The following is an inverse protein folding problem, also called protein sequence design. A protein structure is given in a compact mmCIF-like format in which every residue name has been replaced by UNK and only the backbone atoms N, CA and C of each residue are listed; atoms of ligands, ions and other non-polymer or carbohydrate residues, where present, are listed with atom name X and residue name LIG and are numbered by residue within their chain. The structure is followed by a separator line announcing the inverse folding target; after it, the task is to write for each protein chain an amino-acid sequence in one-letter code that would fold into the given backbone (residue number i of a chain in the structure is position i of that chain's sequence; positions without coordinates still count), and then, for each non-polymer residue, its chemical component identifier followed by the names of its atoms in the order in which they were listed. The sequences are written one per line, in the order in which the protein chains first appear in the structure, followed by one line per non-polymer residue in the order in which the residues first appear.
data_IF_820920449200
#
_entry.id   IF_820920449200
#
_cell.length_a   1.000
_cell.length_b   1.000
_cell.length_c   1.000
_cell.angle_alpha   90.00
_cell.angle_beta   90.00
_cell.angle_gamma   90.00
#
_symmetry.space_group_name_H-M   'P 1'
#
loop_
_entity.id
_entity.type
_entity.pdbx_description
1 polymer ?
#
# COMPACT_ATOMS: atom_id res chain seq x y z
N UNK A 1 -19.78 12.18 4.48
CA UNK A 1 -21.23 11.30 4.86
C UNK A 1 -20.76 10.00 4.73
N UNK A 2 -20.71 9.55 6.45
CA UNK A 2 -20.34 8.24 7.24
C UNK A 2 -21.72 7.38 6.99
N UNK A 3 -21.83 6.50 6.00
CA UNK A 3 -22.71 5.73 5.28
C UNK A 3 -22.28 4.98 6.58
N UNK A 4 -22.91 4.64 7.31
CA UNK A 4 -22.79 2.85 8.48
C UNK A 4 -24.28 2.24 7.52
N UNK A 5 -23.94 0.90 8.19
CA UNK A 5 -25.25 -0.56 7.98
C UNK A 5 -25.77 -0.35 9.02
N UNK A 6 -26.98 -0.31 7.87
CA UNK A 6 -28.67 -0.50 9.53
C UNK A 6 -28.16 -1.68 10.20
N UNK A 7 -28.07 -2.65 9.07
CA UNK A 7 -27.69 -4.03 9.33
C UNK A 7 -26.65 -4.60 10.43
N UNK A 8 -25.24 -4.06 9.91
CA UNK A 8 -24.13 -4.42 10.76
C UNK A 8 -23.39 -3.12 11.14
N UNK A 9 -23.62 -2.46 11.98
CA UNK A 9 -23.11 -1.25 11.99
C UNK A 9 -20.99 -1.13 12.67
N UNK A 10 -21.22 -2.05 12.65
CA UNK A 10 -19.31 -2.19 12.75
C UNK A 10 -18.95 -2.58 10.92
N UNK A 11 -19.69 -2.83 10.05
CA UNK A 11 -19.74 -2.84 8.71
C UNK A 11 -19.52 -1.44 8.39
N UNK A 12 -18.47 -0.98 7.21
CA UNK A 12 -18.93 -0.22 6.35
C UNK A 12 -19.23 -0.18 4.97
N UNK A 13 -19.66 0.60 4.11
CA UNK A 13 -20.12 0.24 2.72
C UNK A 13 -18.69 0.59 1.85
N UNK A 14 -18.40 -0.74 1.09
CA UNK A 14 -17.29 -0.96 0.56
C UNK A 14 -17.50 -1.00 -1.60
N UNK A 15 -16.99 -0.59 -2.37
CA UNK A 15 -16.87 -0.79 -3.70
C UNK A 15 -16.75 -2.21 -3.86
N UNK A 16 -17.49 -3.36 -4.00
CA UNK A 16 -17.20 -4.62 -4.41
C UNK A 16 -17.29 -4.89 -5.94
N UNK A 17 -16.55 -5.08 -6.48
CA UNK A 17 -16.43 -6.11 -7.95
C UNK A 17 -16.78 -7.04 -8.52
N UNK A 18 -18.47 -7.39 -8.15
CA UNK A 18 -19.40 -8.60 -7.74
C UNK A 18 -19.60 -9.11 -9.50
N UNK A 19 -19.65 -8.47 -10.80
CA UNK A 19 -19.79 -8.41 -11.73
C UNK A 19 -18.84 -8.66 -12.83
N UNK A 20 -19.10 -9.45 -13.80
CA UNK A 20 -18.39 -9.60 -15.08
C UNK A 20 -17.89 -8.29 -15.56
N UNK A 21 -18.78 -7.63 -15.53
CA UNK A 21 -18.99 -6.22 -16.17
C UNK A 21 -18.33 -5.25 -14.80
N UNK A 22 -18.22 -5.20 -14.37
CA UNK A 22 -16.77 -5.28 -13.29
C UNK A 22 -17.87 -3.23 -13.05
N UNK A 23 -19.24 -3.40 -12.68
CA UNK A 23 -20.22 -2.58 -12.16
C UNK A 23 -20.14 -2.66 -10.24
N UNK A 24 -19.43 -1.40 -9.99
CA UNK A 24 -18.94 -1.94 -8.64
C UNK A 24 -20.66 -1.19 -8.08
N UNK A 25 -20.56 -2.29 -6.91
CA UNK A 25 -21.69 -1.90 -6.56
C UNK A 25 -21.20 -1.66 -4.78
N UNK A 26 -21.82 -0.26 -4.19
CA UNK A 26 -21.60 -0.26 -2.73
C UNK A 26 -22.22 -1.39 -1.63
N UNK A 27 -21.50 -1.99 -0.65
CA UNK A 27 -22.09 -3.40 0.05
C UNK A 27 -21.18 -3.09 1.38
N UNK A 28 -22.11 -3.05 2.68
CA UNK A 28 -21.46 -3.28 3.82
C UNK A 28 -20.68 -4.54 3.59
N UNK A 29 -19.32 -4.32 3.98
CA UNK A 29 -18.08 -4.72 4.47
C UNK A 29 -16.95 -4.86 5.38
N UNK A 30 -16.29 -5.40 5.22
CA UNK A 30 -15.06 -5.61 6.27
C UNK A 30 -13.88 -5.34 5.37
N UNK A 31 -12.79 -4.54 5.75
CA UNK A 31 -11.04 -4.85 4.66
C UNK A 31 -11.11 -6.07 5.50
N UNK A 32 -10.32 -7.35 4.87
CA UNK A 32 -9.58 -8.49 5.41
C UNK A 32 -8.09 -8.39 5.59
N UNK A 33 -7.59 -8.26 6.86
CA UNK A 33 -5.99 -8.24 6.44
C UNK A 33 -5.69 -9.54 7.05
N UNK A 34 -4.37 -10.20 6.02
CA UNK A 34 -3.99 -11.02 6.64
C UNK A 34 -2.18 -11.17 6.21
N UNK A 35 -1.18 -11.93 6.87
CA UNK A 35 -0.26 -12.03 7.18
C UNK A 35 0.31 -13.08 6.95
N UNK A 36 1.37 -13.08 5.86
CA UNK A 36 1.32 -15.03 5.61
C UNK A 36 2.83 -15.22 5.26
N UNK A 37 3.35 -16.34 5.46
CA UNK A 37 4.78 -16.91 5.06
C UNK A 37 4.74 -18.10 4.66
N UNK A 38 5.10 -18.50 3.80
CA UNK A 38 5.06 -19.87 2.86
C UNK A 38 3.82 -19.87 2.41
N UNK A 39 2.89 -19.38 2.00
CA UNK A 39 1.65 -19.51 1.92
C UNK A 39 1.16 -20.35 2.61
N UNK A 40 1.07 -19.91 4.24
CA UNK A 40 0.53 -20.04 5.09
C UNK A 40 0.41 -18.75 5.92
N UNK A 41 -1.26 -18.64 6.46
CA UNK A 41 -1.68 -17.54 6.97
C UNK A 41 -1.36 -17.46 8.32
N UNK A 42 -0.78 -16.25 9.10
CA UNK A 42 -0.01 -16.38 10.36
C UNK A 42 -0.43 -15.42 11.31
N UNK A 43 -1.06 -14.74 11.05
CA UNK A 43 -2.02 -13.06 11.45
C UNK A 43 -2.96 -13.06 10.52
N UNK A 44 -4.11 -12.59 11.08
CA UNK A 44 -5.46 -11.78 10.32
C UNK A 44 -6.02 -10.83 11.45
N UNK A 45 -6.57 -9.89 10.93
CA UNK A 45 -7.92 -8.81 11.63
C UNK A 45 -8.63 -8.62 10.19
N UNK A 46 -9.96 -8.03 11.05
CA UNK A 46 -10.50 -7.44 9.76
C UNK A 46 -11.03 -6.09 10.47
N UNK A 47 -11.00 -5.17 9.14
CA UNK A 47 -11.53 -3.52 9.60
C UNK A 47 -12.28 -2.90 8.88
N UNK A 48 -13.20 -2.25 10.04
CA UNK A 48 -13.70 -0.90 8.77
C UNK A 48 -13.82 -0.22 8.22
N UNK A 49 -12.33 -0.07 7.95
CA UNK A 49 -11.86 1.00 6.92
C UNK A 49 -11.67 0.70 5.16
N UNK A 50 -12.41 1.52 4.58
CA UNK A 50 -12.36 1.32 3.23
C UNK A 50 -11.05 1.13 2.50
N UNK A 51 -9.94 1.56 3.02
CA UNK A 51 -8.63 2.07 2.30
C UNK A 51 -8.00 1.41 3.09
N UNK A 52 -6.77 0.51 2.46
CA UNK A 52 -5.91 -0.27 2.78
C UNK A 52 -4.26 0.24 3.75
N UNK A 53 -4.58 1.87 3.37
CA UNK A 53 -3.14 2.49 4.21
C UNK A 53 -3.29 3.00 5.32
N UNK A 54 -4.88 2.79 6.02
CA UNK A 54 -4.64 2.95 8.14
C UNK A 54 -5.18 1.70 8.22
N UNK A 55 -5.04 0.30 7.77
CA UNK A 55 -5.12 -0.57 8.28
C UNK A 55 -3.26 -1.62 8.88
N UNK A 56 -2.63 -1.03 8.12
CA UNK A 56 -1.33 -1.47 8.38
C UNK A 56 -0.64 -1.40 9.80
N UNK A 57 -0.85 0.01 10.16
CA UNK A 57 0.47 -0.25 11.20
C UNK A 57 -0.61 -0.48 12.67
N UNK A 58 -2.12 -0.43 12.58
CA UNK A 58 -2.61 -1.41 13.90
C UNK A 58 -2.65 -2.20 13.96
N UNK A 59 -2.93 -3.17 12.58
CA UNK A 59 -2.79 -4.41 12.31
C UNK A 59 -1.08 -5.41 12.69
N UNK A 60 0.00 -4.40 12.35
CA UNK A 60 1.39 -4.77 12.72
C UNK A 60 0.80 -4.37 14.37
N UNK A 61 1.15 -3.46 14.87
CA UNK A 61 0.47 -3.51 16.32
C UNK A 61 0.06 -4.74 17.24
N UNK A 62 -1.04 -5.48 16.60
CA UNK A 62 -1.38 -6.51 17.10
C UNK A 62 -0.67 -8.03 16.83
N UNK A 63 -0.14 -7.88 15.53
CA UNK A 63 1.06 -9.17 15.14
C UNK A 63 2.49 -9.09 16.02
N UNK A 64 2.76 -7.99 16.66
CA UNK A 64 3.56 -7.71 17.68
C UNK A 64 3.33 -8.88 18.68
N UNK A 65 1.99 -8.22 19.56
CA UNK A 65 1.52 -9.39 20.55
C UNK A 65 2.35 -10.44 20.61
N UNK A 66 1.89 -11.44 19.61
CA UNK A 66 2.45 -12.89 19.53
C UNK A 66 3.40 -13.26 18.34
N UNK A 67 3.78 -12.23 17.51
CA UNK A 67 5.02 -12.42 16.76
C UNK A 67 6.05 -11.68 16.99
N UNK A 68 6.93 -11.44 16.65
CA UNK A 68 8.10 -11.04 16.31
C UNK A 68 8.36 -10.60 14.47
N UNK A 69 8.31 -9.29 14.42
CA UNK A 69 8.63 -9.00 12.86
C UNK A 69 9.84 -9.12 12.17
N UNK A 70 9.74 -9.71 10.89
CA UNK A 70 10.70 -9.12 10.13
C UNK A 70 11.37 -8.37 10.23
N UNK A 71 12.56 -8.45 9.13
CA UNK A 71 13.27 -7.09 8.95
C UNK A 71 12.65 -6.49 7.71
N UNK A 72 12.19 -7.15 7.06
CA UNK A 72 11.38 -6.50 5.89
C UNK A 72 9.94 -6.66 6.37
N UNK A 73 9.30 -5.31 6.16
CA UNK A 73 7.58 -5.60 5.52
C UNK A 73 7.73 -4.95 4.86
N UNK A 74 6.60 -6.60 3.85
CA UNK A 74 6.52 -6.45 2.58
C UNK A 74 5.01 -6.37 2.40
N UNK A 75 4.59 -5.19 1.49
CA UNK A 75 3.27 -5.35 1.05
C UNK A 75 2.63 -4.66 -0.07
N UNK A 76 1.48 -4.78 -0.33
CA UNK A 76 0.55 -3.93 -1.42
C UNK A 76 1.02 -2.43 -1.86
N UNK A 77 0.89 -2.34 -3.30
CA UNK A 77 0.63 -0.58 -3.03
C UNK A 77 -0.09 0.05 -2.73
N UNK A 78 -1.19 -0.34 -2.13
CA UNK A 78 -2.31 0.13 -1.06
C UNK A 78 -2.10 0.70 -0.17
N UNK A 79 -0.97 0.42 0.75
CA UNK A 79 -0.44 0.54 2.08
C UNK A 79 0.94 1.60 1.64
N UNK A 80 1.42 1.75 0.50
CA UNK A 80 2.18 3.19 0.46
C UNK A 80 1.87 4.22 0.50
N UNK A 81 2.36 4.95 1.58
CA UNK A 81 2.03 6.22 2.25
C UNK A 81 2.84 6.77 3.19
N UNK A 82 3.18 7.61 3.57
CA UNK A 82 4.10 8.72 4.17
C UNK A 82 3.56 8.15 6.18
N UNK A 83 2.74 8.15 6.35
CA UNK A 83 2.54 7.68 7.94
C UNK A 83 3.05 6.21 8.15
N UNK A 84 2.86 5.26 6.97
CA UNK A 84 3.11 3.87 7.23
C UNK A 84 4.89 3.61 6.90
N UNK A 85 5.62 4.27 6.43
CA UNK A 85 7.15 3.94 6.06
C UNK A 85 7.16 4.45 7.46
N UNK A 86 6.87 5.99 7.73
CA UNK A 86 7.31 6.69 8.88
C UNK A 86 7.08 5.52 10.29
N UNK A 87 5.81 5.05 10.28
CA UNK A 87 5.94 4.08 11.64
C UNK A 87 6.50 2.88 11.38
N UNK A 88 7.26 1.72 10.18
CA UNK A 88 7.66 1.12 9.67
C UNK A 88 9.07 1.61 10.06
N UNK A 89 10.06 2.80 9.78
CA UNK A 89 11.24 2.90 9.98
C UNK A 89 11.63 3.40 10.85
N UNK A 90 10.33 4.32 11.81
CA UNK A 90 11.18 5.31 12.85
C UNK A 90 10.90 4.73 14.15
N UNK A 91 9.63 3.71 14.05
CA UNK A 91 8.96 3.19 15.36
C UNK A 91 9.49 1.66 15.13
N UNK A 92 9.28 1.14 14.13
CA UNK A 92 9.85 -0.35 14.04
C UNK A 92 10.94 -0.90 13.83
N UNK A 93 12.02 0.31 13.61
CA UNK A 93 13.18 0.13 13.06
C UNK A 93 13.01 -1.39 11.80
N UNK A 94 12.15 -1.39 11.21
CA UNK A 94 11.74 -2.56 9.94
C UNK A 94 12.19 -1.52 8.60
N UNK A 95 12.12 -2.39 7.59
CA UNK A 95 12.20 -1.69 6.21
C UNK A 95 11.17 -1.85 5.86
N UNK A 96 10.37 -1.22 5.01
CA UNK A 96 9.45 -0.79 4.02
C UNK A 96 9.99 -1.32 2.64
N UNK A 97 9.10 -2.64 2.08
CA UNK A 97 8.99 -3.26 0.96
C UNK A 97 7.81 -3.39 0.29
N UNK A 98 7.39 -1.56 0.17
CA UNK A 98 5.56 -1.47 -0.24
C UNK A 98 5.89 -0.70 -1.31
N UNK A 99 5.43 -0.38 -3.04
CA UNK A 99 5.59 0.23 -3.63
C UNK A 99 4.72 1.71 -3.23
N UNK A 100 4.87 2.95 -3.46
CA UNK A 100 3.95 3.90 -3.40
C UNK A 100 2.36 4.06 -4.38
N UNK A 101 1.50 4.16 -4.33
CA UNK A 101 0.64 4.59 -5.67
C UNK A 101 0.98 4.85 -6.57
N UNK A 102 1.92 5.95 -6.53
CA UNK A 102 2.43 6.48 -8.41
C UNK A 102 3.29 5.40 -8.48
N UNK A 103 4.10 4.76 -8.04
CA UNK A 103 5.32 3.99 -8.56
C UNK A 103 5.35 3.54 -9.64
N UNK A 104 3.77 2.72 -10.53
CA UNK A 104 4.18 1.77 -11.75
C UNK A 104 3.53 3.28 -12.55
N UNK A 105 2.87 4.18 -12.30
CA UNK A 105 2.45 5.64 -12.66
C UNK A 105 3.89 6.27 -13.38
N UNK A 106 4.81 6.31 -12.45
CA UNK A 106 5.71 7.45 -12.44
C UNK A 106 6.93 6.56 -13.39
N UNK A 107 6.68 5.35 -13.82
CA UNK A 107 7.42 4.72 -14.61
C UNK A 107 7.17 4.46 -16.05
N UNK A 108 6.01 5.21 -16.35
CA UNK A 108 5.22 5.30 -17.57
C UNK A 108 6.24 5.95 -18.61
N UNK A 109 6.27 5.38 -19.95
CA UNK A 109 7.00 6.75 -20.91
C UNK A 109 6.08 8.03 -21.29
N UNK A 110 4.76 7.97 -20.93
CA UNK A 110 4.13 9.16 -20.90
C UNK A 110 3.70 10.39 -19.35
N UNK A 111 4.47 9.65 -18.25
CA UNK A 111 4.65 10.37 -17.00
C UNK A 111 5.67 11.01 -17.09
N UNK A 112 6.76 9.88 -17.90
CA UNK A 112 8.65 10.46 -17.77
C UNK A 112 8.31 11.59 -18.78
N UNK A 113 7.53 11.88 -19.22
CA UNK A 113 7.97 12.76 -20.38
C UNK A 113 6.66 13.82 -20.33
N UNK A 114 6.36 13.80 -19.87
CA UNK A 114 5.13 14.94 -18.95
C UNK A 114 5.81 16.26 -18.69
N UNK A 115 6.05 17.16 -19.55
CA UNK A 115 6.87 18.58 -19.12
C UNK A 115 6.09 18.75 -17.73
N UNK A 116 4.94 18.65 -17.50
CA UNK A 116 4.39 19.72 -16.40
C UNK A 116 4.37 19.00 -14.84
N UNK A 117 4.71 17.50 -14.98
CA UNK A 117 4.88 17.47 -13.80
C UNK A 117 6.33 17.51 -12.88
N UNK A 118 6.24 18.17 -12.07
CA UNK A 118 6.96 18.45 -10.60
C UNK A 118 8.43 18.30 -10.97
N UNK A 119 8.43 16.44 -10.72
CA UNK A 119 9.48 15.74 -10.85
C UNK A 119 10.78 15.73 -12.10
N UNK A 120 9.77 16.53 -12.98
CA UNK A 120 10.96 16.72 -14.11
C UNK A 120 11.60 18.34 -14.64
N UNK A 121 11.03 18.80 -13.53
CA UNK A 121 11.37 20.62 -13.50
C UNK A 121 12.88 20.20 -13.41
N UNK A 122 13.81 21.27 -13.80
CA UNK A 122 14.76 21.75 -13.17
C UNK A 122 14.70 22.44 -11.61
N UNK A 123 15.59 21.74 -10.48
CA UNK A 123 15.59 22.30 -9.60
C UNK A 123 16.98 22.68 -9.42
N UNK A 124 17.54 24.08 -8.98
CA UNK A 124 18.64 24.77 -8.45
C UNK A 124 18.63 25.09 -7.03
N UNK A 125 19.47 23.89 -6.38
CA UNK A 125 19.46 23.83 -5.10
C UNK A 125 20.32 25.19 -4.09
N UNK A 126 21.22 26.20 -4.83
CA UNK A 126 21.54 27.12 -4.60
C UNK A 126 20.66 28.38 -4.55
N UNK A 127 19.37 28.64 -4.90
CA UNK A 127 18.76 29.64 -5.68
C UNK A 127 17.76 28.96 -4.67
N UNK A 128 17.31 28.29 -4.38
CA UNK A 128 16.06 27.04 -3.56
C UNK A 128 15.02 27.66 -5.03
N UNK A 129 15.24 26.74 -6.46
CA UNK A 129 14.34 27.27 -7.16
C UNK A 129 13.58 26.32 -8.20
N UNK A 130 12.44 25.87 -8.40
CA UNK A 130 12.32 25.35 -9.45
C UNK A 130 12.00 26.19 -10.73
N UNK A 131 12.52 25.66 -11.77
CA UNK A 131 12.17 26.29 -13.56
C UNK A 131 10.96 25.15 -13.95
N UNK A 132 10.03 25.80 -14.74
CA UNK A 132 8.97 25.44 -15.58
C UNK A 132 9.23 25.20 -16.55
N UNK A 133 8.45 24.80 -17.48
CA UNK A 133 8.87 23.95 -18.93
C UNK A 133 8.47 25.32 -19.61
N UNK A 134 8.28 26.61 -19.74
CA UNK A 134 8.03 27.96 -19.63
C UNK A 134 9.36 28.63 -19.60
N UNK A 135 10.22 27.58 -18.82
CA UNK A 135 11.57 29.09 -18.31
C UNK A 135 11.22 29.46 -17.36
N UNK A 136 10.11 29.79 -16.56
CA UNK A 136 9.63 31.17 -15.36
C UNK A 136 10.12 29.82 -14.29
N UNK A 137 10.95 30.91 -13.28
CA UNK A 137 11.40 30.95 -12.04
C UNK A 137 9.79 30.35 -11.19
N UNK A 138 10.33 29.32 -9.94
CA UNK A 138 9.50 29.06 -8.67
C UNK A 138 10.30 28.97 -7.61
N UNK A 139 11.19 30.37 -6.99
CA UNK A 139 11.51 30.66 -5.63
C UNK A 139 10.81 29.92 -4.63
N UNK A 140 11.44 29.98 -3.82
CA UNK A 140 10.85 29.43 -2.29
C UNK A 140 9.73 30.43 -2.00
N UNK A 141 8.81 30.25 -1.28
CA UNK A 141 7.79 30.87 -0.72
C UNK A 141 7.65 30.99 0.83
N UNK A 142 6.88 29.87 1.38
CA UNK A 142 6.82 29.39 2.55
C UNK A 142 6.68 27.65 3.05
N UNK A 143 6.80 27.98 4.13
CA UNK A 143 6.49 25.93 4.63
C UNK A 143 4.75 26.66 4.59
N UNK A 144 4.45 25.20 4.47
CA UNK A 144 2.97 24.79 4.78
C UNK A 144 2.92 23.28 5.78
N UNK A 145 1.91 23.58 7.16
CA UNK A 145 2.18 22.34 7.79
C UNK A 145 0.59 22.35 7.32
N UNK A 146 0.16 20.77 7.01
CA UNK A 146 -1.58 20.49 6.93
C UNK A 146 -1.23 18.88 8.23
N UNK A 147 -1.98 19.18 9.18
CA UNK A 147 -2.34 17.69 10.12
C UNK A 147 -3.61 17.15 9.15
N UNK A 148 -3.35 16.03 9.14
CA UNK A 148 -4.64 15.56 8.44
C UNK A 148 -6.32 14.55 9.21
N UNK A 149 -7.30 14.44 9.09
CA UNK A 149 -8.30 13.62 9.98
C UNK A 149 -7.98 12.83 11.01
N UNK A 150 -6.95 12.26 10.72
CA UNK A 150 -5.73 11.47 11.57
C UNK A 150 -5.04 11.46 12.62
N UNK A 151 -4.51 12.82 12.96
CA UNK A 151 -3.75 13.49 13.53
C UNK A 151 -2.12 13.51 12.68
N UNK A 152 -2.10 12.87 11.40
CA UNK A 152 -0.52 12.86 10.89
C UNK A 152 -0.03 14.61 10.60
N UNK A 153 0.55 14.50 10.82
CA UNK A 153 1.27 16.05 10.54
C UNK A 153 1.95 15.90 9.48
N UNK A 154 1.71 16.90 7.89
CA UNK A 154 2.58 16.51 6.80
C UNK A 154 3.06 18.32 6.53
N UNK A 155 4.32 18.14 6.78
CA UNK A 155 4.96 19.65 6.36
C UNK A 155 5.49 19.46 4.60
N UNK A 156 5.22 20.49 4.11
CA UNK A 156 5.83 20.68 2.67
C UNK A 156 6.73 22.25 2.39
N UNK A 157 7.26 22.48 1.65
CA UNK A 157 7.67 23.09 1.23
C UNK A 157 7.27 23.87 0.14
N UNK A 158 6.28 25.28 0.38
CA UNK A 158 5.84 25.39 -0.97
C UNK A 158 6.72 26.75 -2.12
N UNK A 159 6.42 26.50 -3.01
CA UNK A 159 7.14 26.96 -4.43
C UNK A 159 6.05 27.98 -5.33
N UNK A 160 6.68 29.32 -5.65
CA UNK A 160 5.36 30.51 -6.14
C UNK A 160 6.09 30.59 -7.70
N UNK A 161 5.79 30.42 -8.50
CA UNK A 161 5.90 31.06 -9.71
C UNK A 161 6.11 33.11 -9.58
N UNK A 162 7.34 33.17 -9.95
CA UNK A 162 6.83 34.49 -10.48
C UNK A 162 6.06 35.77 -10.90
N UNK A 163 5.83 34.98 -12.44
CA UNK A 163 4.78 35.27 -12.97
C UNK A 163 4.33 34.12 -14.21
N UNK A 164 2.75 33.87 -14.21
CA UNK A 164 2.34 33.33 -15.37
C UNK A 164 1.15 34.25 -15.85
N UNK A 165 1.35 35.24 -16.09
CA UNK A 165 0.93 36.18 -16.84
C UNK A 165 0.94 35.98 -18.33
N UNK A 166 0.25 35.67 -19.59
CA UNK A 166 0.32 35.57 -20.85
C UNK A 166 1.29 33.69 -21.10
N UNK A 167 1.01 33.12 -20.03
CA UNK A 167 2.06 31.72 -20.57
C UNK A 167 1.22 30.58 -21.09
N UNK A 168 1.66 30.87 -22.68
CA UNK A 168 0.92 29.61 -23.68
C UNK A 168 0.38 28.29 -23.41
N UNK A 169 1.18 28.26 -21.92
CA UNK A 169 0.80 26.66 -21.56
C UNK A 169 -0.04 26.52 -20.22
N UNK A 170 -0.53 27.79 -20.08
CA UNK A 170 -1.30 27.73 -18.87
C UNK A 170 -2.53 27.12 -18.90
N UNK A 171 -2.78 26.45 -19.99
CA UNK A 171 -4.46 25.32 -19.89
C UNK A 171 -3.98 24.10 -19.50
N UNK A 172 -2.76 23.78 -20.10
CA UNK A 172 -2.24 22.31 -19.61
C UNK A 172 -1.10 22.36 -18.59
N UNK A 173 -0.85 23.64 -17.66
CA UNK A 173 -0.42 23.41 -16.45
C UNK A 173 -0.75 23.80 -15.16
N UNK A 174 -2.06 24.14 -15.39
CA UNK A 174 -3.30 24.74 -14.15
C UNK A 174 -4.60 24.91 -14.48
N UNK A 175 -5.13 24.67 -13.96
CA UNK A 175 -7.20 24.89 -13.47
C UNK A 175 -7.31 25.92 -12.72
N UNK A 176 -6.26 26.88 -12.31
CA UNK A 176 -6.91 28.06 -11.51
C UNK A 176 -6.44 29.39 -12.08
N UNK A 177 -8.00 30.17 -11.64
CA UNK A 177 -8.51 31.73 -11.99
C UNK A 177 -7.29 32.15 -13.19
N UNK A 178 -7.61 32.80 -14.21
CA UNK A 178 -6.98 33.86 -14.71
C UNK A 178 -6.04 34.81 -13.78
N UNK A 179 -5.17 35.25 -14.28
CA UNK A 179 -4.25 35.93 -12.79
C UNK A 179 -3.71 35.23 -11.61
N UNK A 180 -3.98 33.96 -11.65
CA UNK A 180 -2.98 33.48 -10.62
C UNK A 180 -1.95 32.79 -10.82
N UNK A 181 -1.02 32.63 -9.75
CA UNK A 181 0.61 32.07 -10.16
C UNK A 181 0.56 30.23 -10.09
N UNK A 182 1.41 30.18 -10.70
CA UNK A 182 1.44 28.39 -10.34
C UNK A 182 2.03 28.44 -8.99
N UNK A 183 1.83 27.77 -8.19
CA UNK A 183 2.24 27.45 -6.60
C UNK A 183 2.28 25.53 -7.05
N UNK A 184 3.22 24.86 -6.16
CA UNK A 184 3.62 23.72 -6.20
C UNK A 184 4.59 23.63 -5.04
N UNK A 185 3.77 22.58 -4.13
CA UNK A 185 4.17 21.87 -3.07
C UNK A 185 5.02 20.83 -2.90
N UNK A 186 6.14 21.14 -2.45
CA UNK A 186 7.45 19.17 -2.07
C UNK A 186 6.98 18.95 -0.86
N UNK A 187 6.56 18.15 -0.44
CA UNK A 187 7.41 17.00 0.62
C UNK A 187 8.23 16.78 0.87
N UNK A 188 9.75 16.92 1.47
CA UNK A 188 10.91 16.30 1.44
C UNK A 188 11.03 14.96 1.99
N UNK A 189 10.32 14.49 3.56
CA UNK A 189 10.32 13.12 3.69
C UNK A 189 9.51 12.40 2.60
N UNK A 190 8.61 12.54 2.24
CA UNK A 190 7.72 11.77 1.62
C UNK A 190 8.59 12.01 -0.08
N UNK A 191 9.38 12.65 -0.51
CA UNK A 191 10.17 12.62 -1.65
C UNK A 191 11.55 11.30 -1.91
N UNK A 192 11.88 11.96 -0.12
CA UNK A 192 13.39 10.94 0.44
C UNK A 192 12.60 9.58 0.50
N UNK A 193 11.55 9.13 0.93
CA UNK A 193 10.65 7.85 1.37
C UNK A 193 10.45 7.52 -0.03
N UNK A 194 9.94 7.72 -0.74
CA UNK A 194 9.71 7.44 -2.43
C UNK A 194 10.89 7.00 -2.93
N UNK A 195 12.47 7.71 -2.95
CA UNK A 195 13.29 7.21 -3.10
C UNK A 195 14.22 5.92 -2.62
N UNK A 196 13.70 6.08 -1.38
CA UNK A 196 14.19 4.97 -0.90
C UNK A 196 13.89 3.77 -0.88
N UNK A 197 12.51 3.83 -1.26
CA UNK A 197 11.65 2.71 -1.99
C UNK A 197 11.75 2.89 -3.23
N UNK A 198 12.44 3.55 -4.28
CA UNK A 198 13.02 2.78 -5.62
C UNK A 198 14.23 1.90 -5.49
N UNK A 199 14.93 2.87 -4.99
CA UNK A 199 16.03 1.98 -4.64
C UNK A 199 16.11 0.59 -4.13
N UNK A 200 15.40 0.54 -2.92
CA UNK A 200 14.63 -0.95 -2.66
C UNK A 200 14.04 -1.88 -3.24
N UNK A 201 12.88 -1.74 -3.98
CA UNK A 201 12.51 -2.49 -4.85
C UNK A 201 13.37 -2.49 -6.40
N UNK A 202 14.48 -1.69 -7.34
CA UNK A 202 15.22 -1.96 -7.68
C UNK A 202 16.33 -2.95 -7.85
N UNK A 203 16.78 -3.16 -6.28
CA UNK A 203 17.87 -3.61 -5.75
C UNK A 203 17.62 -5.10 -6.04
N UNK A 204 18.24 -6.18 -6.61
CA UNK A 204 18.31 -7.75 -7.10
C UNK A 204 17.63 -8.31 -5.56
N UNK A 205 17.93 -7.87 -4.49
CA UNK A 205 17.59 -8.96 -3.15
C UNK A 205 16.19 -8.53 -2.40
N UNK A 206 16.33 -7.29 -2.25
CA UNK A 206 14.75 -6.94 -2.03
C UNK A 206 13.99 -6.40 -2.90
N UNK A 207 13.92 -6.72 -4.30
CA UNK A 207 13.56 -6.97 -5.55
C UNK A 207 12.69 -8.08 -5.79
N UNK A 208 13.61 -9.04 -5.44
CA UNK A 208 13.39 -10.37 -5.42
C UNK A 208 12.24 -11.08 -4.22
N UNK A 209 12.64 -10.21 -3.02
CA UNK A 209 11.91 -10.45 -2.03
C UNK A 209 10.20 -10.37 -2.05
N UNK A 210 10.23 -9.05 -2.66
CA UNK A 210 9.04 -8.67 -2.96
C UNK A 210 8.37 -9.40 -4.29
N UNK A 211 8.99 -9.56 -4.96
CA UNK A 211 7.66 -10.36 -6.10
C UNK A 211 7.16 -11.24 -5.72
N UNK A 212 7.87 -11.98 -4.40
CA UNK A 212 7.35 -13.38 -3.82
C UNK A 212 6.34 -13.00 -3.04
N UNK A 213 5.96 -11.81 -2.88
CA UNK A 213 4.71 -11.53 -2.22
C UNK A 213 3.08 -12.21 -2.82
N UNK A 214 3.39 -12.06 -4.51
CA UNK A 214 2.52 -12.30 -5.38
C UNK A 214 2.03 -13.78 -5.42
N UNK A 215 3.19 -14.83 -5.31
CA UNK A 215 2.60 -16.03 -4.74
C UNK A 215 2.77 -16.90 -3.91
N UNK A 216 3.20 -15.57 -2.94
CA UNK A 216 2.63 -16.22 -0.95
C UNK A 216 1.59 -15.96 -0.63
N UNK A 217 0.96 -14.80 -1.57
CA UNK A 217 -0.49 -14.61 -0.59
C UNK A 217 -2.00 -14.84 -1.31
N UNK A 218 -1.66 -14.56 -2.75
CA UNK A 218 -2.86 -15.01 -3.74
C UNK A 218 -3.04 -16.20 -3.67
N UNK A 219 -2.23 -17.72 -3.58
CA UNK A 219 -2.65 -18.63 -2.90
C UNK A 219 -3.51 -18.69 -2.25
N UNK A 220 -3.51 -18.25 -1.00
CA UNK A 220 -4.12 -18.17 0.20
C UNK A 220 -5.57 -17.81 -0.19
N UNK A 221 -5.73 -16.42 -1.02
CA UNK A 221 -7.36 -16.48 -1.02
C UNK A 221 -7.42 -17.06 -2.31
N UNK A 222 -6.82 -17.47 -2.80
CA UNK A 222 -7.52 -18.29 -3.63
C UNK A 222 -8.16 -19.58 -3.18
N UNK A 223 -7.71 -20.40 -2.18
CA UNK A 223 -8.01 -21.62 -1.24
C UNK A 223 -9.13 -21.23 -0.61
N UNK A 224 -9.50 -19.70 -0.23
CA UNK A 224 -10.21 -19.44 0.95
C UNK A 224 -11.12 -19.37 -0.11
N UNK A 225 -11.75 -18.51 -1.38
CA UNK A 225 -12.80 -18.17 -2.15
C UNK A 225 -13.01 -19.29 -3.33
N UNK A 226 -11.83 -19.90 -4.04
CA UNK A 226 -12.09 -20.87 -4.70
C UNK A 226 -12.18 -22.51 -4.45
N UNK A 227 -11.56 -22.60 -3.27
CA UNK A 227 -11.81 -24.08 -2.50
C UNK A 227 -12.83 -24.13 -1.15
N UNK A 228 -12.63 -22.99 -0.70
CA UNK A 228 -13.73 -23.12 0.21
C UNK A 228 -14.83 -22.51 0.19
N UNK A 229 -15.50 -22.00 -1.16
CA UNK A 229 -16.00 -21.15 -1.19
C UNK A 229 -16.59 -19.95 -0.36
N UNK A 230 -15.45 -19.22 0.32
CA UNK A 230 -15.60 -18.44 1.38
C UNK A 230 -15.55 -17.13 0.56
N UNK A 231 -16.76 -16.82 0.42
CA UNK A 231 -17.25 -15.58 -0.42
C UNK A 231 -17.49 -14.01 0.16
N UNK A 232 -18.39 -14.60 1.60
CA UNK A 232 -19.38 -14.08 2.47
C UNK A 232 -19.37 -14.10 3.62
N UNK A 233 -19.42 -13.44 4.75
CA UNK A 233 -19.16 -13.76 5.45
C UNK A 233 -20.30 -13.75 6.49
N UNK A 234 -21.29 -15.09 6.81
CA UNK A 234 -22.58 -15.28 7.63
C UNK A 234 -23.10 -14.99 8.94
N UNK A 235 -22.01 -14.07 9.74
CA UNK A 235 -22.02 -13.64 10.72
C UNK A 235 -21.91 -12.08 10.69
N UNK A 236 -22.49 -11.42 12.04
CA UNK A 236 -22.53 -10.12 11.65
C UNK A 236 -21.64 -9.12 13.28
N UNK A 237 -20.88 -8.51 13.02
CA UNK A 237 -20.13 -7.83 14.13
C UNK A 237 -18.61 -8.01 14.23
N UNK A 238 -17.39 -7.24 14.19
CA UNK A 238 -16.52 -7.26 13.80
C UNK A 238 -16.07 -8.80 14.66
N UNK A 239 -16.22 -8.56 15.72
CA UNK A 239 -15.60 -9.87 16.71
C UNK A 239 -16.34 -11.59 16.23
N UNK A 240 -17.63 -11.37 15.45
CA UNK A 240 -18.23 -12.83 14.67
C UNK A 240 -17.60 -13.02 13.20
N UNK A 241 -17.40 -11.72 13.06
CA UNK A 241 -16.73 -11.64 11.82
C UNK A 241 -15.45 -12.48 11.74
N UNK A 242 -14.91 -11.42 12.98
CA UNK A 242 -13.33 -12.37 12.86
C UNK A 242 -12.61 -13.70 13.21
N UNK A 243 -13.85 -14.06 13.74
CA UNK A 243 -13.61 -15.48 14.32
C UNK A 243 -14.50 -16.43 13.09
N UNK A 244 -15.55 -16.39 12.47
CA UNK A 244 -15.65 -16.79 11.83
C UNK A 244 -14.23 -16.74 10.25
N UNK A 245 -13.38 -15.73 9.89
CA UNK A 245 -12.58 -15.39 9.52
C UNK A 245 -11.23 -16.62 9.79
N UNK A 246 -11.02 -16.18 11.17
CA UNK A 246 -10.35 -17.75 11.78
C UNK A 246 -10.17 -19.47 11.62
N UNK A 247 -11.52 -19.33 11.39
CA UNK A 247 -11.84 -20.73 11.49
C UNK A 247 -11.72 -20.91 9.88
N UNK A 248 -11.81 -20.06 8.87
CA UNK A 248 -11.76 -20.29 7.48
C UNK A 248 -10.20 -20.42 7.23
N UNK A 249 -10.16 -19.36 7.56
CA UNK A 249 -7.88 -19.26 7.80
C UNK A 249 -7.34 -20.48 8.35
N UNK A 250 -7.85 -20.93 9.66
CA UNK A 250 -7.61 -22.40 9.79
C UNK A 250 -7.63 -23.97 9.20
N UNK A 251 -8.93 -24.12 8.34
CA UNK A 251 -9.49 -24.71 7.45
C UNK A 251 -8.06 -25.04 6.10
N UNK A 252 -8.04 -23.41 5.71
CA UNK A 252 -6.96 -23.53 4.80
C UNK A 252 -5.92 -23.87 4.95
N UNK A 253 -5.13 -23.37 6.02
CA UNK A 253 -3.92 -23.86 6.31
C UNK A 253 -3.61 -25.09 6.57
N UNK A 254 -4.64 -26.36 7.56
CA UNK A 254 -4.82 -27.59 7.62
C UNK A 254 -4.45 -28.27 6.37
N UNK A 255 -5.72 -27.74 5.53
CA UNK A 255 -6.02 -28.25 4.32
C UNK A 255 -4.39 -28.38 3.58
N UNK A 256 -3.82 -27.24 3.06
CA UNK A 256 -2.69 -27.22 2.80
C UNK A 256 -1.52 -27.96 3.64
N UNK A 257 -1.29 -27.83 5.21
CA UNK A 257 -0.61 -29.12 6.08
C UNK A 257 -0.57 -30.23 5.63
N UNK A 258 -1.94 -30.83 5.64
CA UNK A 258 -1.83 -32.45 5.13
C UNK A 258 -1.32 -32.47 3.85
N UNK A 259 -1.89 -31.66 2.65
CA UNK A 259 -1.61 -31.98 1.20
C UNK A 259 -0.16 -31.92 1.54
N UNK A 260 0.90 -31.33 1.82
CA UNK A 260 2.40 -30.69 1.95
C UNK A 260 2.83 -32.36 2.82
N UNK A 261 2.11 -32.87 3.90
CA UNK A 261 2.90 -33.78 4.24
C UNK A 261 2.85 -35.42 3.64
N UNK A 262 1.61 -35.23 3.23
CA UNK A 262 1.12 -36.54 2.18
C UNK A 262 2.04 -36.15 1.31
N UNK A 263 2.52 -35.57 0.38
CA UNK A 263 3.27 -35.30 -0.87
C UNK A 263 4.94 -35.38 -0.24
N UNK A 264 5.44 -35.07 0.85
CA UNK A 264 6.47 -35.48 1.56
C UNK A 264 6.28 -37.31 1.97
N UNK A 265 5.40 -37.86 2.06
CA UNK A 265 5.19 -38.94 2.58
C UNK A 265 5.53 -40.28 1.38
N UNK A 266 4.94 -39.40 0.11
CA UNK A 266 5.13 -40.13 -1.27
C UNK A 266 6.39 -39.96 -1.79
N UNK A 267 7.01 -38.76 -1.45
CA UNK A 267 8.47 -38.47 -2.02
C UNK A 267 9.54 -39.33 -1.08
N UNK A 268 9.42 -40.16 -0.26
CA UNK A 268 10.79 -40.84 0.41
C UNK A 268 10.92 -41.92 0.27
N UNK A 269 11.08 -41.98 -1.05
CA UNK A 269 11.83 -42.80 -2.34
C UNK A 269 13.09 -42.43 -3.36
N UNK A 270 13.32 -40.76 -2.70
CA UNK A 270 14.23 -40.18 -3.44
C UNK A 270 14.62 -39.31 -2.41
N UNK A 271 16.26 -39.18 -1.90
CA UNK A 271 16.99 -38.10 -0.96
C UNK A 271 17.20 -37.04 -1.64
N UNK A 272 16.85 -35.79 -1.50
CA UNK A 272 17.70 -34.72 -1.35
C UNK A 272 17.22 -33.53 -0.45
N UNK A 273 17.65 -32.98 0.55
CA UNK A 273 16.73 -32.05 1.87
C UNK A 273 17.68 -30.91 1.40
N UNK A 274 16.66 -29.98 0.61
CA UNK A 274 16.91 -28.82 0.66
C UNK A 274 16.74 -28.03 1.45
N UNK A 275 17.44 -27.12 2.25
CA UNK A 275 17.13 -26.92 3.49
C UNK A 275 15.97 -25.36 3.11
N UNK A 276 15.56 -24.29 4.11
CA UNK A 276 14.48 -24.03 4.14
C UNK A 276 15.47 -22.42 4.33
N UNK A 277 15.48 -21.59 3.41
CA UNK A 277 16.09 -20.46 3.68
C UNK A 277 14.88 -19.49 4.86
N UNK A 278 15.42 -18.85 5.98
CA UNK A 278 14.61 -18.40 7.25
C UNK A 278 13.30 -17.70 6.78
N UNK A 279 12.94 -17.51 7.96
CA UNK A 279 10.99 -17.00 7.87
C UNK A 279 11.38 -15.96 6.96
N UNK A 280 10.16 -15.96 6.08
CA UNK A 280 9.80 -14.71 5.44
C UNK A 280 8.58 -14.07 5.24
N UNK A 281 8.19 -13.32 6.16
CA UNK A 281 6.87 -12.60 6.46
C UNK A 281 6.79 -11.84 5.09
N UNK A 282 5.65 -12.29 4.31
CA UNK A 282 5.07 -11.15 3.36
C UNK A 282 3.18 -10.97 3.30
N UNK A 283 3.59 -9.68 4.25
CA UNK A 283 1.96 -9.31 4.71
C UNK A 283 1.67 -8.58 3.28
N UNK A 284 1.01 -9.27 2.40
CA UNK A 284 0.12 -8.71 1.33
C UNK A 284 -1.58 -8.77 2.20
N UNK A 285 -1.91 -7.84 1.91
CA UNK A 285 -3.53 -7.18 2.52
C UNK A 285 -4.17 -6.74 1.50
N UNK A 286 -5.82 -6.91 1.18
CA UNK A 286 -6.45 -7.24 0.05
C UNK A 286 -8.06 -7.15 0.27
#
# INVERSE_FOLDING_TARGET
RNSYSKTDRDATFMRMKDDHMKNGQLKPGYNVQIATSGQYTLAYDVFPNPTDMRTLAPFLDEVETFLELPAYIVADAGYGSQPNYTDILERRGRIPLIPYTMYRKEQKKKWRENPFNISNWAYDRESDTFTCPDGRRLPFSHESRKTDRDGFVRESRMYLSEDCGGCPFRDLCTKAEEGSHRQVGVNVAWEEQKHMTRTLLSDEKTGALYARRKTDVEPVFGYLKANLGFTRFSVRGKQRVRRELGFALMAVNLRKFIATVVARSTKKGSGHRKSMTGPLFLIEIL
#
